data_IF_156118802851
#
_entry.id   IF_156118802851
#
_cell.length_a   1.000
_cell.length_b   1.000
_cell.length_c   1.000
_cell.angle_alpha   90.00
_cell.angle_beta   90.00
_cell.angle_gamma   90.00
#
_symmetry.space_group_name_H-M   'P 1'
#
loop_
_entity.id
_entity.type
_entity.pdbx_description
1 polymer ?
#
# COMPACT_ATOMS: atom_id res chain seq x y z
N UNK A 1 -13.82 25.17 6.17
CA UNK A 1 -13.58 24.29 5.06
C UNK A 1 -12.11 23.21 5.53
N UNK A 2 -11.99 22.06 5.80
CA UNK A 2 -10.88 21.45 6.00
C UNK A 2 -10.20 21.86 4.45
N UNK A 3 -8.78 22.24 4.37
CA UNK A 3 -8.11 22.46 3.57
C UNK A 3 -7.39 20.86 2.90
N UNK A 4 -7.11 21.21 1.83
CA UNK A 4 -6.96 19.66 0.80
C UNK A 4 -6.22 18.77 1.77
N UNK A 5 -5.46 19.39 2.49
CA UNK A 5 -4.35 18.65 3.62
C UNK A 5 -4.87 17.84 4.00
N UNK A 6 -5.87 18.28 4.89
CA UNK A 6 -6.80 17.91 6.11
C UNK A 6 -7.32 16.58 5.69
N UNK A 7 -7.45 16.41 4.62
CA UNK A 7 -8.18 15.26 3.76
C UNK A 7 -7.52 14.41 3.44
N UNK A 8 -6.14 14.20 3.15
CA UNK A 8 -4.79 13.32 3.31
C UNK A 8 -4.63 12.40 4.56
N UNK A 9 -5.00 13.71 5.21
CA UNK A 9 -4.32 12.81 7.09
C UNK A 9 -5.23 12.00 7.59
N UNK A 10 -6.71 12.27 7.16
CA UNK A 10 -7.47 10.63 7.37
C UNK A 10 -7.92 9.66 6.48
N UNK A 11 -7.44 9.28 5.29
CA UNK A 11 -7.17 8.38 4.49
C UNK A 11 -6.37 7.36 4.77
N UNK A 12 -6.84 5.74 4.38
CA UNK A 12 -5.81 5.20 4.06
C UNK A 12 -5.04 5.22 2.86
N UNK A 13 -3.69 4.99 3.25
CA UNK A 13 -2.54 5.26 2.06
C UNK A 13 -2.18 3.75 2.19
N UNK A 14 -1.32 3.31 0.46
CA UNK A 14 -0.65 2.28 0.37
C UNK A 14 0.76 2.74 -0.51
N UNK A 15 1.53 2.42 0.00
CA UNK A 15 3.03 2.90 -0.12
C UNK A 15 3.53 1.55 -0.68
N UNK A 16 4.56 1.63 -1.79
CA UNK A 16 5.29 0.83 -2.37
C UNK A 16 6.64 1.11 -2.29
N UNK A 17 7.40 0.32 -2.01
CA UNK A 17 9.05 0.53 -1.68
C UNK A 17 9.64 -0.30 -2.83
N UNK A 18 10.00 0.09 -3.68
CA UNK A 18 11.57 0.07 -4.26
C UNK A 18 10.59 -1.30 -5.40
N UNK A 19 9.09 -0.52 -5.97
CA UNK A 19 8.80 -2.08 -6.81
C UNK A 19 9.27 -2.29 -7.94
N UNK A 20 9.03 -3.92 -8.56
CA UNK A 20 10.61 -4.01 -9.63
C UNK A 20 9.63 -4.60 -10.62
N UNK A 21 8.00 -4.54 -10.62
CA UNK A 21 7.45 -5.63 -11.83
C UNK A 21 6.20 -4.02 -12.39
N UNK A 22 6.53 -3.34 -13.09
CA UNK A 22 5.38 -2.90 -13.74
C UNK A 22 4.10 -2.77 -14.11
N UNK A 23 3.60 -3.93 -14.37
CA UNK A 23 2.36 -4.51 -14.26
C UNK A 23 1.44 -4.38 -12.79
N UNK A 24 2.40 -5.12 -11.99
CA UNK A 24 1.94 -4.83 -10.30
C UNK A 24 1.65 -3.96 -9.74
N UNK A 25 2.88 -2.66 -10.20
CA UNK A 25 2.26 -1.39 -9.72
C UNK A 25 1.22 -0.84 -10.60
N UNK A 26 0.97 -1.17 -11.97
CA UNK A 26 -0.31 -0.68 -12.77
C UNK A 26 -1.59 -0.66 -12.02
N UNK A 27 -1.60 -2.13 -11.71
CA UNK A 27 -2.67 -2.90 -11.13
C UNK A 27 -2.99 -2.54 -9.88
N UNK A 28 -1.86 -2.36 -8.86
CA UNK A 28 -1.73 -1.03 -7.48
C UNK A 28 -2.67 -0.17 -7.88
N UNK A 29 -2.02 1.01 -8.88
CA UNK A 29 -2.63 2.02 -9.12
C UNK A 29 -4.05 2.10 -9.80
N UNK A 30 -4.46 1.15 -10.59
CA UNK A 30 -5.82 1.28 -10.60
C UNK A 30 -6.74 0.72 -9.67
N UNK A 31 -6.36 0.03 -8.47
CA UNK A 31 -6.92 -0.26 -7.46
C UNK A 31 -7.21 0.82 -6.38
N UNK A 32 -6.02 1.19 -5.87
CA UNK A 32 -6.14 2.95 -5.21
C UNK A 32 -7.11 3.91 -6.06
N UNK A 33 -6.87 4.08 -6.98
CA UNK A 33 -7.62 4.93 -8.32
C UNK A 33 -9.31 4.50 -7.60
N UNK A 34 -9.62 3.37 -7.90
CA UNK A 34 -10.83 3.00 -7.66
C UNK A 34 -11.43 3.32 -6.04
N UNK A 35 -10.33 3.08 -4.89
CA UNK A 35 -11.07 3.08 -3.86
C UNK A 35 -10.61 4.70 -3.39
N UNK A 36 -9.81 5.81 -4.17
CA UNK A 36 -9.64 7.05 -3.81
C UNK A 36 -8.78 7.21 -2.89
N UNK A 37 -7.90 6.02 -2.81
CA UNK A 37 -6.59 5.88 -1.81
C UNK A 37 -5.25 6.53 -2.09
N UNK A 38 -4.96 7.04 -1.92
CA UNK A 38 -3.08 7.65 -2.48
C UNK A 38 -2.47 6.48 -2.29
N UNK A 39 -2.02 6.38 -3.28
CA UNK A 39 -0.48 5.88 -4.07
C UNK A 39 0.74 6.39 -3.59
N UNK A 40 1.88 5.60 -2.73
CA UNK A 40 2.88 6.54 -2.41
C UNK A 40 4.24 4.90 -3.34
N UNK A 41 4.49 5.70 -3.92
CA UNK A 41 6.13 4.77 -4.61
C UNK A 41 7.15 5.47 -3.84
N UNK A 42 8.06 4.65 -3.23
CA UNK A 42 9.01 5.21 -2.21
C UNK A 42 10.36 4.67 -2.77
N UNK A 43 11.67 4.97 -3.13
CA UNK A 43 12.67 4.69 -3.75
C UNK A 43 12.46 4.90 -5.17
N UNK A 44 14.08 4.11 -5.62
CA UNK A 44 14.10 3.73 -7.07
C UNK A 44 13.22 2.30 -7.60
N UNK A 45 12.89 2.79 -8.68
CA UNK A 45 11.84 1.48 -9.64
C UNK A 45 12.66 1.31 -10.67
N UNK A 46 13.09 0.51 -10.94
CA UNK A 46 13.54 -0.55 -12.06
C UNK A 46 13.37 -0.31 -13.58
N UNK A 47 11.89 0.81 -13.17
CA UNK A 47 11.03 1.28 -14.72
C UNK A 47 10.56 2.49 -14.52
N UNK A 48 10.06 3.06 -15.36
CA UNK A 48 9.27 4.60 -15.62
C UNK A 48 8.14 4.35 -15.08
N UNK A 49 7.52 5.16 -13.98
CA UNK A 49 5.87 4.93 -14.00
C UNK A 49 5.33 5.56 -15.29
N UNK A 50 5.73 6.19 -16.19
CA UNK A 50 5.36 6.49 -17.36
C UNK A 50 5.50 5.44 -18.43
N UNK A 51 5.68 4.20 -17.81
CA UNK A 51 6.24 3.32 -18.87
C UNK A 51 4.63 2.77 -19.22
N UNK A 52 4.81 2.80 -20.39
CA UNK A 52 3.12 1.83 -21.38
C UNK A 52 2.70 0.40 -20.71
N UNK A 53 3.64 -0.18 -19.91
CA UNK A 53 3.78 -1.42 -19.74
C UNK A 53 2.96 -1.16 -17.62
N UNK A 54 3.03 -0.29 -17.26
CA UNK A 54 2.57 0.33 -16.03
C UNK A 54 0.84 1.12 -16.79
N UNK A 55 1.14 2.06 -17.42
CA UNK A 55 -0.09 2.23 -17.92
C UNK A 55 -0.97 1.66 -18.39
N UNK A 56 -0.72 0.81 -19.23
CA UNK A 56 -1.49 -0.80 -20.04
C UNK A 56 -2.39 -1.40 -18.52
N UNK A 57 -1.96 -1.73 -17.60
CA UNK A 57 -2.66 -1.91 -16.17
C UNK A 57 -3.39 -0.97 -16.15
N UNK A 58 -3.37 0.61 -16.38
CA UNK A 58 -4.23 1.16 -15.17
C UNK A 58 -4.52 2.40 -16.25
N UNK A 59 -4.49 2.16 -17.89
CA UNK A 59 -4.37 3.50 -18.61
C UNK A 59 -6.08 4.27 -18.42
N UNK A 60 -7.25 3.79 -18.50
CA UNK A 60 -8.26 4.76 -18.25
C UNK A 60 -8.77 4.99 -16.84
N UNK A 61 -7.98 4.27 -15.93
CA UNK A 61 -8.25 5.50 -14.50
C UNK A 61 -6.80 6.09 -14.20
N UNK A 62 -5.44 6.12 -14.94
CA UNK A 62 -4.26 6.92 -14.58
C UNK A 62 -4.64 8.27 -13.94
N UNK A 63 -5.49 9.47 -14.77
CA UNK A 63 -5.86 10.57 -14.58
C UNK A 63 -6.79 10.94 -12.82
N UNK A 64 -7.13 8.92 -12.51
CA UNK A 64 -7.35 9.09 -11.05
C UNK A 64 -6.70 8.60 -10.27
N UNK A 65 -5.78 8.56 -10.48
CA UNK A 65 -4.75 7.97 -9.23
C UNK A 65 -3.82 9.27 -8.27
N UNK A 66 -4.63 8.98 -6.87
CA UNK A 66 -3.46 10.08 -6.79
C UNK A 66 -2.24 9.79 -5.99
N UNK A 67 -1.50 9.66 -7.24
CA UNK A 67 0.89 9.37 -6.95
C UNK A 67 1.24 10.81 -6.08
N UNK A 68 1.85 9.60 -5.50
CA UNK A 68 3.06 10.07 -4.90
C UNK A 68 4.10 10.00 -4.90
N UNK A 69 5.33 10.54 -4.92
CA UNK A 69 6.84 10.29 -4.87
C UNK A 69 7.48 10.42 -3.92
N UNK A 70 8.58 9.36 -2.94
CA UNK A 70 9.29 9.90 -2.20
C UNK A 70 10.85 9.18 -2.69
N UNK A 71 12.00 9.95 -2.33
CA UNK A 71 12.93 9.39 -3.04
C UNK A 71 13.37 7.92 -1.47
N UNK A 72 12.94 8.20 -0.43
CA UNK A 72 13.21 6.74 0.51
C UNK A 72 12.05 7.36 1.55
N UNK A 73 11.86 6.30 2.74
CA UNK A 73 11.26 6.04 3.65
C UNK A 73 10.97 7.54 4.59
N UNK A 74 11.85 7.87 4.89
CA UNK A 74 11.95 8.89 5.97
C UNK A 74 11.44 10.34 5.39
N UNK A 75 11.79 10.62 3.64
CA UNK A 75 10.68 11.31 3.31
C UNK A 75 9.05 11.17 3.12
N UNK A 76 8.99 9.36 2.62
CA UNK A 76 8.03 9.84 3.63
C UNK A 76 6.85 9.49 4.30
N UNK A 77 7.88 9.14 5.67
CA UNK A 77 7.27 9.25 7.15
C UNK A 77 7.49 10.81 7.95
N UNK A 78 8.15 12.14 6.90
CA UNK A 78 7.92 12.94 6.81
C UNK A 78 7.01 13.76 6.10
N UNK A 79 6.58 12.95 5.06
CA UNK A 79 4.83 13.65 4.20
C UNK A 79 4.23 13.51 4.78
N UNK A 80 3.74 12.05 6.00
CA UNK A 80 2.69 11.36 6.26
C UNK A 80 2.83 11.57 7.83
N UNK A 81 3.16 12.43 8.84
CA UNK A 81 3.55 12.24 9.87
C UNK A 81 2.25 12.22 11.10
N UNK A 82 1.01 11.95 10.70
CA UNK A 82 0.04 11.54 11.17
C UNK A 82 -0.15 10.26 11.27
N UNK A 83 0.28 9.71 9.95
CA UNK A 83 0.34 8.59 9.49
C UNK A 83 0.34 7.50 10.65
N UNK A 84 -0.19 6.44 11.15
CA UNK A 84 -0.03 5.22 11.27
C UNK A 84 0.87 4.09 10.53
N UNK A 85 2.26 4.04 10.13
CA UNK A 85 2.42 2.90 8.93
C UNK A 85 2.61 1.66 9.59
N UNK A 86 2.23 0.68 8.69
CA UNK A 86 1.86 -0.78 8.87
C UNK A 86 2.50 -1.74 7.72
N UNK A 87 3.11 -2.80 8.48
CA UNK A 87 4.11 -2.80 7.11
C UNK A 87 3.44 -4.61 6.72
N UNK A 88 3.83 -5.00 5.88
CA UNK A 88 3.39 -6.21 5.48
C UNK A 88 4.22 -7.23 4.66
N UNK A 89 4.35 -7.94 5.36
CA UNK A 89 5.53 -9.09 5.21
C UNK A 89 5.42 -10.49 5.14
N UNK A 90 5.65 -11.45 4.46
CA UNK A 90 5.53 -12.93 4.40
C UNK A 90 6.45 -13.34 6.04
N UNK A 91 7.20 -12.50 6.21
CA UNK A 91 7.89 -12.60 7.85
C UNK A 91 7.45 -12.35 9.13
N UNK A 92 6.45 -11.50 8.73
CA UNK A 92 5.55 -11.86 10.36
C UNK A 92 4.70 -12.62 10.43
N UNK A 93 4.53 -12.18 11.97
CA UNK A 93 3.73 -13.79 12.57
C UNK A 93 2.09 -13.30 13.17
N UNK A 94 2.08 -11.81 13.14
CA UNK A 94 0.63 -11.31 13.08
C UNK A 94 -0.14 -11.53 11.95
N UNK A 95 -1.55 -11.95 12.05
CA UNK A 95 -2.24 -11.80 11.09
C UNK A 95 -2.54 -10.19 10.36
N UNK A 96 -3.15 -10.28 9.24
CA UNK A 96 -3.46 -8.98 8.85
C UNK A 96 -4.70 -8.89 9.58
N UNK A 97 -6.00 -9.45 9.65
CA UNK A 97 -6.88 -10.03 10.11
C UNK A 97 -7.44 -9.41 11.51
N UNK A 98 -6.45 -9.73 12.59
CA UNK A 98 -6.26 -9.55 14.01
C UNK A 98 -5.47 -8.18 14.01
N UNK A 99 -4.96 -7.12 13.18
CA UNK A 99 -4.88 -6.01 13.21
C UNK A 99 -6.37 -5.06 13.16
N UNK A 100 -6.22 -3.54 14.13
CA UNK A 100 -7.58 -2.88 14.24
C UNK A 100 -6.93 -1.43 13.59
N UNK A 101 -7.71 -1.70 11.79
CA UNK A 101 -7.06 -0.91 11.09
C UNK A 101 -7.53 0.58 11.50
N UNK A 102 -7.02 1.64 11.12
CA UNK A 102 -7.56 3.24 11.32
C UNK A 102 -7.62 4.13 10.13
N UNK A 103 -8.48 4.68 9.60
CA UNK A 103 -8.28 5.81 8.43
C UNK A 103 -6.51 6.37 8.55
N UNK A 104 -6.33 6.60 9.75
CA UNK A 104 -4.47 7.03 9.78
C UNK A 104 -3.49 6.05 9.07
N UNK A 105 -3.81 4.73 8.60
CA UNK A 105 -3.02 3.51 8.49
C UNK A 105 -2.40 3.78 7.16
N UNK A 106 -0.95 3.70 7.16
CA UNK A 106 -0.66 3.74 5.56
C UNK A 106 0.02 2.21 5.59
N UNK A 107 -0.43 1.25 4.48
CA UNK A 107 -0.31 0.07 4.07
C UNK A 107 1.25 0.25 3.36
N UNK A 108 2.34 -0.67 4.05
CA UNK A 108 3.46 -0.65 3.47
C UNK A 108 3.99 -1.78 2.63
N UNK A 109 4.08 -1.88 1.32
CA UNK A 109 4.69 -3.23 1.13
C UNK A 109 6.15 -3.53 0.23
N UNK A 110 6.87 -4.06 -0.04
CA UNK A 110 7.83 -4.05 -0.36
C UNK A 110 8.20 -4.70 -1.30
N UNK A 111 9.32 -4.78 -2.32
CA UNK A 111 9.69 -5.05 -3.31
C UNK A 111 8.97 -6.87 -3.65
N UNK A 112 8.67 -6.97 -5.10
CA UNK A 112 8.29 -8.31 -5.07
C UNK A 112 9.12 -9.53 -4.94
N UNK A 113 10.16 -9.31 -5.00
CA UNK A 113 11.80 -10.65 -5.10
C UNK A 113 12.14 -10.52 -3.37
N UNK A 114 11.77 -9.58 -2.58
CA UNK A 114 12.84 -9.54 -1.01
C UNK A 114 12.07 -8.83 -0.24
N UNK A 115 11.02 -8.59 -0.53
CA UNK A 115 10.08 -7.77 0.61
C UNK A 115 10.46 -6.54 1.23
N UNK A 116 10.00 -5.89 2.21
CA UNK A 116 10.69 -4.69 2.94
C UNK A 116 12.04 -5.05 3.45
N UNK A 117 12.64 -4.12 3.40
CA UNK A 117 14.13 -4.41 4.33
C UNK A 117 14.22 -4.94 5.45
N UNK A 118 15.19 -5.92 6.00
CA UNK A 118 15.14 -6.50 7.22
C UNK A 118 15.20 -5.53 8.78
N UNK A 119 15.67 -4.37 8.19
CA UNK A 119 16.16 -2.85 9.49
C UNK A 119 14.70 -2.49 9.73
N UNK A 120 13.69 -2.31 8.48
CA UNK A 120 12.34 -1.33 8.60
C UNK A 120 12.00 -2.22 9.26
N UNK A 121 11.62 -3.81 8.81
CA UNK A 121 10.86 -4.47 9.73
C UNK A 121 11.40 -4.69 11.39
N UNK A 122 12.35 -5.21 11.69
CA UNK A 122 13.15 -4.89 13.00
C UNK A 122 12.55 -4.03 13.87
N UNK A 123 12.86 -2.77 13.34
CA UNK A 123 12.45 -1.16 13.81
C UNK A 123 10.83 -1.29 13.91
N UNK A 124 9.96 -1.89 13.35
CA UNK A 124 8.70 -1.78 13.20
C UNK A 124 7.89 -3.67 13.33
N UNK A 125 8.44 -4.61 14.43
CA UNK A 125 7.73 -5.33 14.09
C UNK A 125 6.84 -5.77 14.92
N UNK A 126 6.42 -4.64 15.88
CA UNK A 126 5.03 -5.19 16.56
C UNK A 126 3.88 -4.40 15.33
N UNK A 127 4.60 -3.87 14.28
CA UNK A 127 3.26 -3.34 13.19
C UNK A 127 3.63 -4.26 12.27
N UNK A 128 4.29 -4.98 11.50
CA UNK A 128 4.04 -6.29 10.88
C UNK A 128 3.58 -7.34 10.49
N UNK A 129 2.72 -7.05 9.77
CA UNK A 129 1.54 -8.07 9.58
C UNK A 129 1.86 -9.15 8.18
N UNK A 130 1.40 -10.47 8.26
CA UNK A 130 0.87 -11.23 7.86
C UNK A 130 -0.22 -11.40 6.59
N UNK A 131 -0.13 -11.82 5.40
CA UNK A 131 -1.50 -12.53 4.48
C UNK A 131 -1.06 -13.89 4.75
N UNK A 132 -2.27 -14.74 5.45
CA UNK A 132 -1.93 -15.96 5.56
C UNK A 132 -2.06 -16.61 4.18
N UNK A 133 -0.96 -17.93 4.43
CA UNK A 133 -0.98 -19.10 3.08
C UNK A 133 -0.92 -20.29 3.79
N UNK A 134 -1.76 -21.32 2.94
CA UNK A 134 -1.88 -22.43 3.51
C UNK A 134 -1.46 -23.55 3.21
N UNK A 135 -0.40 -23.48 1.83
CA UNK A 135 0.13 -23.93 1.01
C UNK A 135 1.47 -24.01 1.20
N UNK A 136 2.08 -24.62 1.74
CA UNK A 136 4.12 -24.63 2.39
C UNK A 136 4.90 -24.28 1.61
N UNK A 137 4.46 -24.66 0.31
CA UNK A 137 5.69 -24.55 -0.96
C UNK A 137 5.21 -22.80 -1.82
N UNK A 138 4.17 -22.47 -1.61
CA UNK A 138 4.04 -21.24 -1.95
C UNK A 138 5.11 -19.97 -1.00
N UNK A 139 5.23 -19.02 -1.61
CA UNK A 139 6.23 -17.88 -0.80
C UNK A 139 5.65 -17.43 -0.32
N UNK A 140 5.20 -16.35 -1.09
CA UNK A 140 4.14 -15.41 -1.55
C UNK A 140 3.43 -15.51 -2.88
N UNK A 141 2.87 -14.04 -2.02
CA UNK A 141 1.01 -13.81 -3.15
C UNK A 141 1.83 -13.05 -3.98
N UNK A 142 1.17 -12.57 -4.98
CA UNK A 142 1.42 -11.54 -6.46
C UNK A 142 1.07 -10.08 -5.21
N UNK A 143 2.65 -9.08 -5.57
CA UNK A 143 1.98 -7.62 -4.83
C UNK A 143 0.66 -7.10 -4.80
N UNK A 144 0.36 -6.98 -5.95
CA UNK A 144 -0.66 -6.97 -6.09
C UNK A 144 -2.20 -7.20 -5.72
N UNK A 145 -2.10 -8.63 -5.75
CA UNK A 145 -2.84 -9.18 -4.96
C UNK A 145 -3.01 -9.10 -3.16
N UNK A 146 -1.60 -8.75 -2.84
CA UNK A 146 -1.66 -9.09 -1.06
C UNK A 146 -2.23 -7.15 -1.21
N UNK A 147 -1.84 -6.12 -1.80
CA UNK A 147 -2.82 -5.23 -1.70
C UNK A 147 -3.59 -4.80 -1.49
N UNK A 148 -4.38 -5.65 -2.09
CA UNK A 148 -6.66 -5.63 -2.75
C UNK A 148 -6.01 -5.97 -1.35
N UNK A 149 -6.11 -7.60 -1.11
CA UNK A 149 -6.48 -8.56 0.72
C UNK A 149 -6.20 -7.42 1.85
N UNK A 150 -5.57 -6.62 2.07
CA UNK A 150 -5.37 -6.21 2.83
C UNK A 150 -6.02 -4.82 2.79
N UNK A 151 -5.93 -3.85 1.78
CA UNK A 151 -6.36 -2.67 1.49
C UNK A 151 -8.28 -2.69 2.03
N UNK A 152 -8.50 -3.94 1.24
CA UNK A 152 -10.13 -3.83 1.36
C UNK A 152 -10.55 -4.34 2.87
N UNK A 153 -9.10 -5.33 3.39
CA UNK A 153 -9.95 -5.11 4.96
C UNK A 153 -9.80 -4.09 5.73
N UNK A 154 -8.78 -3.05 5.41
CA UNK A 154 -8.45 -2.37 6.60
C UNK A 154 -10.08 -0.94 6.17
N UNK A 155 -10.79 -1.00 4.38
CA UNK A 155 -11.72 -0.57 4.00
C UNK A 155 -12.78 -1.24 4.32
N UNK A 156 -13.07 -1.94 4.96
CA UNK A 156 -14.11 -2.91 5.39
C UNK A 156 -14.11 -2.06 7.41
N UNK A 157 -13.10 -2.59 7.68
CA UNK A 157 -13.32 -2.11 9.20
C UNK A 157 -12.97 -0.92 9.44
N UNK A 158 -12.73 -0.17 8.94
CA UNK A 158 -12.90 1.76 8.89
C UNK A 158 -14.64 1.99 8.39
N UNK A 159 -14.82 1.10 8.06
CA UNK A 159 -16.65 1.30 7.46
C UNK A 159 -16.75 2.50 6.25
N UNK A 160 -15.48 2.71 5.42
CA UNK A 160 -15.50 3.39 4.09
C UNK A 160 -17.19 2.85 3.14
N UNK A 161 -17.15 1.43 3.38
CA UNK A 161 -18.14 1.18 2.60
C UNK A 161 -19.37 1.43 2.82
N UNK A 162 -19.87 1.11 4.04
CA UNK A 162 -21.10 1.89 4.96
C UNK A 162 -21.51 3.31 4.14
N UNK A 163 -20.67 4.50 4.32
CA UNK A 163 -21.25 5.35 3.71
C UNK A 163 -21.39 5.62 2.06
N UNK A 164 -21.64 4.43 1.61
CA UNK A 164 -21.80 4.49 0.06
C UNK A 164 -22.62 3.63 -0.32
N UNK A 165 -23.62 3.49 1.05
CA UNK A 165 -25.50 2.60 1.40
C UNK A 165 -26.24 3.44 1.63
N UNK A 166 -25.86 4.85 2.01
CA UNK A 166 -26.80 5.85 2.90
C UNK A 166 -26.90 7.14 0.94
#
# INVERSE_FOLDING_TARGET
>A
MPTAYCLLVLMINVALVEPEIPPNTGNVARLCAANRVPLHIVGATGFRLDDRAVRRAGLDYWPEVLLHRHPDLDSLYSALPEARFVYLSTKAERLYSDWLFEHSDCLVFGRETRGLPEHVLRANWDRCLTIPMLHPNVRSLNLATAVGIALYEALRQTGVFKAMSQ
#
